data_IF_863318316711
#
_entry.id   IF_863318316711
#
_cell.length_a   1.000
_cell.length_b   1.000
_cell.length_c   1.000
_cell.angle_alpha   90.00
_cell.angle_beta   90.00
_cell.angle_gamma   90.00
#
_symmetry.space_group_name_H-M   'P 1'
#
loop_
_entity.id
_entity.type
_entity.pdbx_description
1 polymer ?
#
# COMPACT_ATOMS: atom_id res chain seq x y z
N UNK A 1 -12.81 10.63 -4.27
CA UNK A 1 -12.64 10.27 -2.56
C UNK A 1 -12.37 10.99 -1.61
N UNK A 2 -11.61 11.54 -1.50
CA UNK A 2 -10.46 12.57 -0.25
C UNK A 2 -11.16 13.50 -0.31
N UNK A 3 -10.97 14.39 -1.26
CA UNK A 3 -12.10 15.72 -1.24
C UNK A 3 -13.46 15.64 -0.48
N UNK A 4 -14.16 14.49 -0.82
CA UNK A 4 -15.65 14.42 -0.41
C UNK A 4 -15.87 13.42 0.81
N UNK A 5 -15.26 12.74 0.72
CA UNK A 5 -15.29 12.03 2.20
C UNK A 5 -14.58 13.48 3.70
N UNK A 6 -13.72 14.55 3.04
CA UNK A 6 -13.49 15.68 4.13
C UNK A 6 -15.00 16.14 3.97
N UNK A 7 -15.56 16.78 2.79
CA UNK A 7 -16.51 17.78 2.89
C UNK A 7 -17.78 17.54 3.54
N UNK A 8 -18.04 15.70 3.55
CA UNK A 8 -18.79 15.31 4.28
C UNK A 8 -18.53 14.94 5.45
N UNK A 9 -17.66 15.43 5.90
CA UNK A 9 -17.35 15.41 7.21
C UNK A 9 -16.59 14.17 8.22
N UNK A 10 -16.65 12.99 7.00
CA UNK A 10 -16.18 11.83 7.33
C UNK A 10 -14.93 11.54 7.92
N UNK A 11 -13.52 12.30 7.35
CA UNK A 11 -12.47 12.54 8.03
C UNK A 11 -12.59 13.45 9.37
N UNK A 12 -13.05 14.46 9.42
CA UNK A 12 -13.26 14.99 10.26
C UNK A 12 -14.00 14.22 11.96
N UNK A 13 -14.96 13.51 11.20
CA UNK A 13 -15.56 12.35 12.21
C UNK A 13 -14.49 11.57 12.80
N UNK A 14 -13.69 10.45 11.52
CA UNK A 14 -12.80 9.76 12.65
C UNK A 14 -11.59 10.66 13.29
N UNK A 15 -11.12 11.36 13.08
CA UNK A 15 -10.38 12.63 13.54
C UNK A 15 -10.61 12.95 15.45
N UNK A 16 -12.23 13.38 15.68
CA UNK A 16 -12.77 13.29 17.10
C UNK A 16 -13.09 12.26 17.68
N UNK A 17 -13.12 11.13 17.21
CA UNK A 17 -13.62 9.34 17.71
C UNK A 17 -11.80 9.18 17.99
N UNK A 18 -11.00 9.24 16.68
CA UNK A 18 -9.72 8.27 16.90
C UNK A 18 -8.91 9.83 18.61
N UNK A 19 -9.02 10.55 18.27
CA UNK A 19 -8.94 11.68 19.57
C UNK A 19 -9.48 11.08 20.90
N UNK A 20 -10.55 10.95 20.97
CA UNK A 20 -11.06 10.27 22.84
C UNK A 20 -10.71 8.84 22.64
N UNK A 21 -10.38 8.06 21.29
CA UNK A 21 -9.91 6.46 21.65
C UNK A 21 -8.70 6.25 21.64
N UNK A 22 -8.27 6.50 21.66
CA UNK A 22 -6.33 6.49 21.03
C UNK A 22 -5.85 7.20 22.23
N UNK A 23 -4.90 6.09 23.02
CA UNK A 23 -3.55 6.55 23.86
C UNK A 23 -2.58 6.87 23.42
N UNK A 24 -1.75 7.81 23.27
CA UNK A 24 -0.57 8.73 22.64
C UNK A 24 0.58 7.32 22.78
N UNK A 25 0.51 6.47 24.02
CA UNK A 25 1.52 5.77 24.29
C UNK A 25 1.46 4.35 22.77
N UNK A 26 0.33 4.20 22.43
CA UNK A 26 -0.21 3.16 21.65
C UNK A 26 -0.73 3.58 20.19
N UNK A 27 -0.11 4.77 19.85
CA UNK A 27 -1.03 5.66 18.69
C UNK A 27 -0.28 4.78 17.70
N UNK A 28 0.92 5.09 17.52
CA UNK A 28 1.83 4.48 16.11
C UNK A 28 1.65 2.86 16.02
N UNK A 29 1.60 1.54 16.96
CA UNK A 29 1.31 0.87 16.59
C UNK A 29 -0.22 0.02 16.18
N UNK A 30 -1.34 1.19 16.85
CA UNK A 30 -2.54 0.99 16.33
C UNK A 30 -2.77 1.34 15.12
N UNK A 31 -2.12 2.81 14.80
CA UNK A 31 -1.99 3.27 13.39
C UNK A 31 -1.47 1.78 12.48
N UNK A 32 -0.17 1.72 12.50
CA UNK A 32 -0.08 0.13 12.04
C UNK A 32 -1.03 -0.95 11.52
N UNK A 33 -1.43 -1.18 12.78
CA UNK A 33 -2.45 -2.57 12.70
C UNK A 33 -3.58 -2.64 12.33
N UNK A 34 -4.60 -1.14 12.45
CA UNK A 34 -5.61 -0.24 12.09
C UNK A 34 -5.69 -0.50 10.25
N UNK A 35 -4.37 0.23 10.23
CA UNK A 35 -3.92 0.33 8.71
C UNK A 35 -4.21 -1.16 7.97
N UNK A 36 -3.19 -1.94 8.59
CA UNK A 36 -3.32 -3.51 8.72
C UNK A 36 -4.58 -4.37 8.05
N UNK A 37 -5.67 -4.01 8.99
CA UNK A 37 -6.56 -4.67 8.96
C UNK A 37 -7.48 -4.13 7.43
N UNK A 38 -7.56 -2.69 7.64
CA UNK A 38 -8.28 -1.47 6.77
C UNK A 38 -7.77 -2.34 5.18
N UNK A 39 -6.61 -2.58 4.90
CA UNK A 39 -5.78 -2.75 4.28
C UNK A 39 -6.04 -4.12 3.47
N UNK A 40 -5.96 -5.03 4.18
CA UNK A 40 -6.69 -6.75 4.18
C UNK A 40 -7.86 -6.68 4.07
N UNK A 41 -8.59 -6.34 4.51
CA UNK A 41 -10.01 -6.09 3.70
C UNK A 41 -10.44 -5.48 2.35
N UNK A 42 -9.37 -4.36 1.81
CA UNK A 42 -9.84 -3.50 0.83
C UNK A 42 -9.06 -3.87 -0.48
N UNK A 43 -7.34 -4.77 -0.49
CA UNK A 43 -6.83 -4.59 -1.08
C UNK A 43 -6.07 -3.88 -1.61
N UNK A 44 -5.99 -2.43 -0.84
CA UNK A 44 -4.99 -1.54 -2.02
C UNK A 44 -4.66 -0.38 -0.44
N UNK A 45 -3.10 -0.52 -0.16
CA UNK A 45 -2.83 0.54 0.35
C UNK A 45 -2.88 1.84 -0.26
N UNK A 46 -3.03 2.51 -1.75
CA UNK A 46 -3.81 3.67 -2.04
C UNK A 46 -5.28 4.29 -1.03
N UNK A 47 -5.79 3.43 -1.17
CA UNK A 47 -7.20 3.15 -0.07
C UNK A 47 -6.66 3.44 0.75
N UNK A 48 -6.21 2.78 1.78
CA UNK A 48 -5.53 2.97 3.00
C UNK A 48 -5.12 4.09 3.63
N UNK A 49 -4.42 4.43 2.64
CA UNK A 49 -3.59 6.27 3.23
C UNK A 49 -4.51 6.92 2.96
N UNK A 50 -5.64 7.28 1.96
CA UNK A 50 -6.43 7.87 1.30
C UNK A 50 -7.90 8.51 2.26
N UNK A 51 -7.77 7.34 2.92
CA UNK A 51 -9.23 7.22 3.77
C UNK A 51 -8.73 7.27 5.16
N UNK A 52 -8.54 5.89 5.69
CA UNK A 52 -8.01 6.11 7.53
C UNK A 52 -6.56 6.64 7.71
N UNK A 53 -5.82 6.59 7.02
CA UNK A 53 -4.70 6.87 6.95
C UNK A 53 -4.41 8.60 6.74
N UNK A 54 -5.29 9.19 6.40
CA UNK A 54 -5.00 10.29 6.17
C UNK A 54 -5.79 11.11 8.11
N UNK A 55 -6.55 10.51 8.37
CA UNK A 55 -7.18 11.02 9.45
C UNK A 55 -6.38 10.56 10.50
N UNK A 56 -5.45 9.03 10.59
CA UNK A 56 -4.50 8.75 11.82
C UNK A 56 -3.10 10.36 11.37
N UNK A 57 -2.86 10.39 10.11
CA UNK A 57 -1.75 11.19 9.79
C UNK A 57 -2.10 12.61 10.49
N UNK A 58 -3.07 13.43 10.30
CA UNK A 58 -4.17 14.79 11.46
C UNK A 58 -4.08 14.28 12.87
N UNK A 59 -4.05 12.86 12.97
CA UNK A 59 -3.86 13.40 14.89
C UNK A 59 -2.53 12.39 15.18
N UNK A 60 -2.01 12.36 14.39
CA UNK A 60 -0.35 12.33 14.93
C UNK A 60 0.43 13.30 14.81
N UNK A 61 0.12 14.54 14.32
CA UNK A 61 0.65 15.88 13.94
C UNK A 61 0.35 16.57 14.83
N UNK A 62 -1.58 16.41 15.13
CA UNK A 62 -1.69 17.16 16.46
C UNK A 62 -1.42 16.48 17.69
N UNK A 63 -1.26 15.16 17.56
CA UNK A 63 -0.59 14.49 19.05
C UNK A 63 0.93 15.07 18.96
N UNK A 64 1.66 15.53 18.02
CA UNK A 64 2.95 15.83 18.81
C UNK A 64 4.58 14.65 17.64
N UNK A 65 3.96 13.95 17.08
CA UNK A 65 4.64 12.82 16.38
C UNK A 65 5.02 13.13 15.43
N UNK A 66 6.38 13.11 14.92
CA UNK A 66 7.48 13.26 13.71
C UNK A 66 6.56 12.72 12.46
N UNK A 67 5.90 13.67 11.22
CA UNK A 67 5.03 13.90 10.02
C UNK A 67 5.50 12.37 9.37
N UNK A 68 6.76 12.04 9.61
CA UNK A 68 7.84 10.92 8.78
C UNK A 68 7.33 9.55 9.46
N UNK A 69 7.60 9.12 10.94
CA UNK A 69 7.00 8.05 11.42
C UNK A 69 5.61 7.82 11.26
N UNK A 70 4.62 8.66 11.48
CA UNK A 70 3.32 8.40 10.93
C UNK A 70 3.14 8.14 9.98
N UNK A 71 3.55 8.86 9.04
CA UNK A 71 3.74 8.27 7.56
C UNK A 71 3.96 6.72 7.11
N UNK A 72 5.27 6.50 8.27
CA UNK A 72 5.62 5.19 7.97
C UNK A 72 4.45 4.18 7.93
N UNK A 73 4.41 4.28 9.64
CA UNK A 73 3.18 3.59 10.53
C UNK A 73 1.83 3.31 9.64
N UNK A 74 1.48 4.59 8.91
CA UNK A 74 0.41 4.28 7.81
C UNK A 74 0.74 3.30 6.93
N UNK A 75 1.75 3.76 5.66
CA UNK A 75 2.04 3.03 4.70
C UNK A 75 2.91 1.44 5.03
N UNK A 76 3.64 0.87 6.23
CA UNK A 76 3.44 0.04 6.61
C UNK A 76 2.22 -1.04 6.86
N UNK A 77 1.10 -0.65 7.43
CA UNK A 77 0.09 -1.01 7.35
C UNK A 77 -0.75 -0.99 5.98
N UNK A 78 -0.76 0.08 5.35
CA UNK A 78 -1.70 -0.06 4.18
C UNK A 78 -1.15 -1.50 3.66
N UNK A 79 0.49 -1.45 3.15
CA UNK A 79 1.08 -2.43 2.28
C UNK A 79 1.05 -3.93 2.76
N UNK A 80 0.96 -3.92 4.46
CA UNK A 80 1.12 -5.13 4.77
C UNK A 80 -0.67 -5.87 4.35
N UNK A 81 -1.30 -4.35 4.94
CA UNK A 81 -3.02 -5.28 4.32
C UNK A 81 -2.95 -5.64 2.77
N UNK A 82 -2.49 -4.70 1.73
CA UNK A 82 -2.35 -4.86 0.45
C UNK A 82 -1.71 -5.88 -0.11
N UNK A 83 -0.95 -6.51 0.75
CA UNK A 83 -0.23 -8.09 0.54
C UNK A 83 -1.24 -8.87 1.03
N UNK A 84 -1.52 -8.53 2.05
CA UNK A 84 -2.61 -10.06 2.44
C UNK A 84 -3.97 -10.49 2.05
N UNK A 85 -4.25 -9.08 0.90
CA UNK A 85 -5.77 -9.72 0.36
C UNK A 85 -6.07 -10.06 -0.58
N UNK A 86 -7.06 -11.29 -0.80
CA UNK A 86 -6.93 -11.39 -2.35
C UNK A 86 -7.91 -10.72 -2.73
N UNK A 87 -8.17 -9.46 -2.75
CA UNK A 87 -8.49 -8.57 -3.67
C UNK A 87 -7.34 -8.03 -4.21
N UNK A 88 -6.09 -7.87 -3.55
CA UNK A 88 -5.07 -6.66 -4.06
C UNK A 88 -4.79 -7.31 -5.87
N UNK A 89 -4.46 -6.42 -6.43
CA UNK A 89 -4.15 -6.34 -7.84
C UNK A 89 -2.61 -7.28 -7.83
N UNK A 90 -2.22 -6.76 -7.10
CA UNK A 90 -0.75 -7.04 -6.77
C UNK A 90 -0.57 -8.59 -6.34
N UNK A 91 -1.49 -9.02 -5.63
CA UNK A 91 -1.05 -10.23 -4.80
C UNK A 91 -2.22 -11.46 -5.96
N UNK A 92 -3.13 -10.82 -6.91
CA UNK A 92 -3.59 -11.63 -8.08
C UNK A 92 -2.48 -11.87 -9.19
N UNK A 93 -1.68 -10.73 -9.27
CA UNK A 93 -0.68 -10.75 -10.65
C UNK A 93 0.35 -11.73 -9.99
N UNK A 94 0.77 -11.21 -9.17
CA UNK A 94 2.28 -12.37 -8.60
C UNK A 94 1.54 -13.99 -8.57
N UNK A 95 0.47 -14.37 -8.31
CA UNK A 95 -0.11 -15.38 -8.09
C UNK A 95 -0.30 -16.27 -10.00
N UNK A 96 -0.81 -15.19 -10.48
CA UNK A 96 -0.78 -15.78 -12.30
C UNK A 96 0.49 -15.57 -12.67
N UNK A 97 1.45 -14.54 -12.84
CA UNK A 97 2.69 -14.55 -12.93
C UNK A 97 3.44 -15.91 -12.86
N UNK A 98 3.26 -16.47 -11.44
CA UNK A 98 4.28 -17.81 -10.82
C UNK A 98 3.08 -19.04 -11.41
N UNK A 99 2.04 -19.09 -12.00
CA UNK A 99 1.01 -19.83 -12.29
C UNK A 99 1.02 -20.07 -10.78
N UNK A 100 0.38 -20.12 -9.80
CA UNK A 100 -0.22 -20.55 -8.84
C UNK A 100 -1.89 -20.27 -8.06
N UNK A 101 -2.08 -20.90 -7.43
CA UNK A 101 -3.56 -21.03 -6.76
C UNK A 101 -3.13 -19.62 -5.74
N UNK A 102 -4.27 -18.13 -5.41
CA UNK A 102 -3.79 -17.25 -5.06
C UNK A 102 -3.97 -17.31 -3.06
N UNK A 103 -4.75 -18.82 -3.01
CA UNK A 103 -4.57 -18.73 -1.76
C UNK A 103 -3.77 -19.66 -1.30
N UNK A 104 -2.69 -20.49 -1.75
CA UNK A 104 -1.64 -21.15 -1.46
C UNK A 104 -0.70 -20.12 -1.71
N UNK A 105 -0.24 -19.39 -2.47
CA UNK A 105 0.51 -17.58 -2.79
C UNK A 105 0.10 -16.97 -1.61
N UNK A 106 -0.77 -17.04 -0.80
CA UNK A 106 -1.09 -16.12 0.24
C UNK A 106 -0.61 -16.93 1.37
N UNK A 107 -0.78 -17.94 1.60
CA UNK A 107 -0.04 -19.03 2.90
C UNK A 107 1.51 -18.87 2.53
N UNK A 108 1.75 -18.78 1.34
CA UNK A 108 3.40 -19.17 1.34
C UNK A 108 3.92 -17.49 1.80
N UNK A 109 3.52 -16.46 1.61
CA UNK A 109 4.28 -14.98 1.87
C UNK A 109 3.82 -15.23 3.18
N UNK A 110 3.20 -15.59 3.96
CA UNK A 110 2.97 -15.38 5.17
C UNK A 110 4.38 -15.62 6.57
N UNK A 111 5.24 -16.69 5.73
CA UNK A 111 6.40 -16.40 6.23
C UNK A 111 7.62 -15.11 6.40
N UNK A 112 7.38 -14.67 5.30
CA UNK A 112 8.14 -13.35 5.36
C UNK A 112 7.12 -12.18 6.17
N UNK A 113 6.02 -12.32 5.83
CA UNK A 113 4.55 -11.23 6.34
C UNK A 113 4.39 -10.79 8.06
N UNK A 114 4.44 -11.90 8.41
CA UNK A 114 3.94 -11.95 9.74
C UNK A 114 4.71 -11.73 10.67
N UNK A 115 6.45 -12.45 10.31
CA UNK A 115 7.53 -12.01 11.61
C UNK A 115 8.09 -10.29 11.12
N UNK A 116 8.03 -9.72 9.91
CA UNK A 116 7.96 -8.61 9.48
C UNK A 116 6.92 -7.80 10.33
N UNK A 117 5.98 -8.26 10.37
CA UNK A 117 4.86 -7.02 10.62
C UNK A 117 5.03 -7.22 12.47
N UNK A 118 5.74 -8.30 13.03
CA UNK A 118 5.61 -8.21 14.24
C UNK A 118 6.59 -7.63 14.82
N UNK A 119 7.79 -7.69 13.98
CA UNK A 119 8.82 -6.49 14.18
C UNK A 119 8.29 -5.20 14.15
N UNK A 120 7.40 -4.98 12.70
CA UNK A 120 6.89 -3.14 12.57
C UNK A 120 6.33 -2.66 13.70
N UNK A 121 5.99 -4.13 14.24
CA UNK A 121 4.93 -3.74 15.55
C UNK A 121 4.99 -3.25 17.31
N UNK A 122 6.48 -4.01 16.89
CA UNK A 122 7.59 -3.77 18.08
C UNK A 122 8.40 -2.45 18.33
N UNK A 123 8.45 -2.55 16.61
CA UNK A 123 9.28 -1.19 16.24
C UNK A 123 8.56 0.41 16.75
N UNK A 124 7.20 0.19 16.12
CA UNK A 124 6.32 1.15 16.16
C UNK A 124 5.94 1.52 17.87
N UNK A 125 5.33 0.08 18.77
CA UNK A 125 5.28 0.21 20.55
C UNK A 125 6.60 1.29 20.66
N UNK A 126 7.79 0.54 20.62
CA UNK A 126 8.43 1.12 21.23
C UNK A 126 9.07 2.88 20.69
N UNK A 127 8.74 2.86 19.59
CA UNK A 127 9.30 4.61 18.94
C UNK A 127 8.15 5.59 20.11
N UNK A 128 6.71 4.94 20.06
CA UNK A 128 5.42 5.38 20.64
C UNK A 128 5.50 5.73 22.28
N UNK A 129 6.14 4.70 23.08
CA UNK A 129 6.08 4.77 24.34
C UNK A 129 7.29 5.87 24.41
N UNK A 130 8.11 6.71 24.36
CA UNK A 130 8.72 7.73 24.50
C UNK A 130 7.96 9.06 24.21
N UNK A 131 6.57 9.12 23.63
CA UNK A 131 5.71 10.32 23.51
C UNK A 131 5.05 9.87 24.66
N UNK A 132 5.35 10.02 25.91
CA UNK A 132 4.70 10.18 27.17
C UNK A 132 3.43 11.56 27.29
N UNK A 133 3.82 12.67 26.66
CA UNK A 133 3.00 13.49 26.58
C UNK A 133 2.21 14.17 25.39
N UNK A 134 1.21 13.89 24.95
CA UNK A 134 0.20 14.66 23.84
C UNK A 134 0.02 15.96 24.68
N UNK A 135 -0.16 16.78 23.87
CA UNK A 135 -0.74 18.58 24.33
C UNK A 135 -1.89 18.15 24.38
N UNK A 136 -2.51 17.88 25.43
CA UNK A 136 -4.29 18.21 25.91
C UNK A 136 -4.91 19.64 25.19
N UNK A 137 -4.34 20.28 25.22
CA UNK A 137 -4.17 21.75 24.91
C UNK A 137 -4.66 21.97 23.31
N UNK A 138 -3.45 21.63 22.68
CA UNK A 138 -3.71 21.26 21.05
C UNK A 138 -4.73 20.47 20.36
N UNK A 139 -4.89 19.23 21.44
CA UNK A 139 -5.95 17.93 20.50
C UNK A 139 -7.52 18.76 20.91
N UNK A 140 -7.87 19.66 22.10
CA UNK A 140 -8.75 20.37 22.62
C UNK A 140 -9.31 21.04 21.86
N UNK A 141 -8.20 22.21 21.22
CA UNK A 141 -8.26 23.26 20.29
C UNK A 141 -8.81 22.64 18.89
N UNK A 142 -8.42 21.51 18.27
CA UNK A 142 -8.00 20.87 17.32
C UNK A 142 -9.77 20.16 17.30
N UNK A 143 -10.23 19.33 17.96
CA UNK A 143 -11.40 18.90 18.47
C UNK A 143 -12.75 19.62 18.51
N UNK A 144 -12.17 21.14 19.08
CA UNK A 144 -13.27 22.66 18.70
C UNK A 144 -13.13 22.80 17.70
N UNK A 145 -12.40 23.12 17.08
CA UNK A 145 -12.32 23.45 15.71
C UNK A 145 -13.39 22.59 14.45
N UNK A 146 -13.09 21.30 14.66
CA UNK A 146 -13.53 20.02 13.81
C UNK A 146 -15.20 20.01 14.22
N UNK A 147 -15.37 20.39 15.74
CA UNK A 147 -17.05 20.37 16.04
C UNK A 147 -17.54 21.24 15.67
N UNK A 148 -17.04 22.64 15.60
CA UNK A 148 -17.81 23.67 15.07
C UNK A 148 -17.85 24.05 13.95
N UNK A 149 -16.67 23.71 12.55
CA UNK A 149 -16.97 24.09 11.58
C UNK A 149 -17.02 22.38 10.19
N UNK A 150 -17.72 21.35 11.09
CA UNK A 150 -17.75 20.16 10.30
C UNK A 150 -18.96 19.22 10.72
N UNK A 151 -19.94 19.02 10.01
CA UNK A 151 -21.07 17.53 10.54
C UNK A 151 -20.77 16.51 11.61
N UNK A 152 -20.17 16.82 12.29
CA UNK A 152 -19.57 15.49 13.22
C UNK A 152 -20.86 14.73 13.79
N UNK A 153 -20.84 13.46 13.07
CA UNK A 153 -21.92 12.43 12.99
C UNK A 153 -21.40 11.25 13.11
N UNK A 154 -21.73 9.35 13.36
CA UNK A 154 -21.91 8.81 13.48
C UNK A 154 -22.28 7.96 11.86
N UNK A 155 -23.05 8.59 11.66
CA UNK A 155 -23.87 9.20 10.07
C UNK A 155 -22.32 9.53 8.89
N UNK A 156 -21.56 10.54 9.49
CA UNK A 156 -20.81 10.42 8.72
C UNK A 156 -19.90 9.46 8.26
N UNK A 157 -19.56 8.09 9.31
CA UNK A 157 -18.96 6.81 8.32
C UNK A 157 -19.49 6.15 7.68
N UNK A 158 -20.90 6.55 7.39
CA UNK A 158 -21.30 5.64 6.04
C UNK A 158 -20.63 5.24 4.88
N UNK A 159 -19.66 6.43 4.75
CA UNK A 159 -18.67 5.72 3.30
C UNK A 159 -17.40 5.16 4.27
N UNK A 160 -17.18 4.68 5.08
CA UNK A 160 -15.97 3.62 5.45
C UNK A 160 -16.79 2.49 5.62
N UNK A 161 -18.04 2.57 6.24
CA UNK A 161 -18.58 1.33 6.60
C UNK A 161 -19.12 0.77 4.90
N UNK A 162 -19.10 1.79 4.10
CA UNK A 162 -19.61 1.21 2.63
C UNK A 162 -18.48 0.78 2.03
N UNK A 163 -17.02 1.06 1.68
CA UNK A 163 -15.70 0.22 2.03
C UNK A 163 -15.67 -1.04 2.12
N UNK A 164 -15.79 -1.21 3.73
CA UNK A 164 -15.36 -2.58 4.31
C UNK A 164 -16.78 -3.55 3.47
N UNK A 165 -18.10 -2.59 2.98
CA UNK A 165 -19.21 -3.23 2.81
C UNK A 165 -19.09 -4.28 1.55
N UNK A 166 -18.23 -2.91 0.35
CA UNK A 166 -17.78 -3.44 -0.86
C UNK A 166 -16.87 -4.58 -0.97
N UNK A 167 -16.19 -4.67 0.50
CA UNK A 167 -14.88 -5.58 0.45
C UNK A 167 -15.20 -7.21 0.58
N UNK A 168 -16.13 -6.83 1.41
CA UNK A 168 -17.18 -8.35 1.86
C UNK A 168 -17.83 -8.97 0.72
N UNK A 169 -18.11 -7.89 -0.17
CA UNK A 169 -18.96 -8.36 -1.62
C UNK A 169 -17.98 -9.01 -2.34
N UNK A 170 -16.19 -8.99 -2.57
CA UNK A 170 -14.94 -8.67 -3.07
C UNK A 170 -15.58 -7.84 -4.79
N UNK A 171 -15.89 -6.70 -4.37
CA UNK A 171 -16.29 -5.67 -5.10
C UNK A 171 -14.68 -4.71 -5.61
N UNK A 172 -14.60 -5.05 -6.73
CA UNK A 172 -12.97 -4.08 -7.30
C UNK A 172 -13.10 -3.07 -6.41
N UNK A 173 -11.69 -2.00 -6.79
CA UNK A 173 -11.22 -1.12 -6.24
C UNK A 173 -11.85 -0.47 -6.91
N UNK A 174 -11.70 0.08 -8.56
CA UNK A 174 -12.79 1.56 -8.69
C UNK A 174 -13.99 1.48 -8.71
N UNK A 175 -14.77 0.35 -8.95
CA UNK A 175 -16.19 0.58 -8.78
C UNK A 175 -16.51 1.00 -7.17
N UNK A 176 -15.84 0.65 -6.29
CA UNK A 176 -15.83 0.54 -5.06
C UNK A 176 -16.00 2.26 -4.35
N UNK A 177 -14.53 2.49 -5.16
CA UNK A 177 -14.17 4.24 -4.67
C UNK A 177 -15.35 5.17 -5.76
N UNK A 178 -15.91 4.70 -6.79
CA UNK A 178 -16.96 5.23 -7.30
C UNK A 178 -17.68 5.74 -6.57
N UNK A 179 -18.37 4.50 -6.18
CA UNK A 179 -19.83 4.33 -5.01
C UNK A 179 -19.00 4.84 -3.75
N UNK A 180 -18.27 5.08 -3.23
CA UNK A 180 -17.92 6.09 -2.58
C UNK A 180 -17.97 7.17 -2.17
N UNK A 181 -17.37 7.75 -3.46
CA UNK A 181 -18.07 9.36 -4.50
C UNK A 181 -18.95 9.63 -4.42
N UNK A 182 -20.08 8.98 -4.68
CA UNK A 182 -21.44 8.96 -4.72
C UNK A 182 -22.86 9.09 -4.17
N UNK A 183 -21.77 8.06 -2.67
CA UNK A 183 -22.54 8.59 -1.28
C UNK A 183 -22.12 9.71 -0.37
N UNK A 184 -21.11 9.60 -0.32
CA UNK A 184 -19.96 10.83 0.10
C UNK A 184 -20.15 12.27 -0.56
N UNK A 185 -21.18 12.30 -2.04
CA UNK A 185 -21.26 13.94 -2.64
C UNK A 185 -22.49 13.76 -2.25
N UNK A 186 -23.59 12.67 -2.21
CA UNK A 186 -24.96 12.63 -1.38
C UNK A 186 -25.10 13.24 0.10
N UNK A 187 -24.16 12.83 0.87
CA UNK A 187 -24.29 13.17 2.08
C UNK A 187 -23.69 14.50 2.24
N UNK A 188 -22.91 15.41 1.70
CA UNK A 188 -22.53 16.70 1.50
C UNK A 188 -23.29 17.52 1.12
N UNK A 189 -24.20 17.46 0.51
CA UNK A 189 -25.63 17.99 0.41
C UNK A 189 -26.65 18.07 1.23
N UNK A 190 -26.56 16.75 2.15
CA UNK A 190 -27.30 16.51 3.03
C UNK A 190 -27.13 17.23 4.81
N UNK A 191 -25.40 17.29 4.46
CA UNK A 191 -24.90 18.04 5.64
C UNK A 191 -24.60 19.48 5.35
N UNK A 192 -24.37 19.51 3.92
CA UNK A 192 -24.64 21.14 3.77
C UNK A 192 -25.72 21.97 2.52
N UNK A 193 -26.76 21.99 3.24
CA UNK A 193 -28.07 22.34 2.03
C UNK A 193 -28.47 23.37 1.67
N UNK A 194 -27.14 24.28 1.83
CA UNK A 194 -26.76 25.17 0.74
C UNK A 194 -25.55 25.17 -0.45
N UNK A 195 -24.94 24.29 -0.30
CA UNK A 195 -23.94 24.34 -1.37
C UNK A 195 -24.42 23.52 -2.34
N UNK A 196 -23.75 24.62 -3.28
CA UNK A 196 -24.41 24.53 -5.03
C UNK A 196 -23.53 23.72 -5.66
N UNK A 197 -24.14 22.68 -6.92
CA UNK A 197 -23.68 21.84 -7.22
C UNK A 197 -22.39 22.39 -8.53
N UNK A 198 -22.65 23.90 -8.23
CA UNK A 198 -20.78 24.30 -9.20
C UNK A 198 -19.93 23.93 -7.84
N UNK A 199 -19.76 24.12 -6.76
CA UNK A 199 -18.68 23.95 -6.04
C UNK A 199 -18.63 22.40 -5.21
N UNK A 200 -19.78 21.49 -5.18
CA UNK A 200 -19.68 20.32 -5.41
C UNK A 200 -18.51 19.31 -6.23
N UNK A 201 -18.50 20.18 -8.03
CA UNK A 201 -18.45 19.92 -8.90
C UNK A 201 -16.76 20.07 -8.77
N UNK A 202 -16.60 21.47 -7.94
CA UNK A 202 -15.08 22.00 -8.02
C UNK A 202 -14.57 20.91 -6.42
N UNK A 203 -15.31 20.89 -5.64
CA UNK A 203 -14.34 19.73 -4.54
C UNK A 203 -14.15 18.85 -5.14
N UNK A 204 -14.65 17.60 -5.88
CA UNK A 204 -14.69 16.63 -6.58
C UNK A 204 -12.81 16.99 -7.39
N UNK A 205 -13.47 17.64 -8.61
CA UNK A 205 -12.02 18.48 -9.25
C UNK A 205 -11.08 18.90 -8.71
N UNK A 206 -11.10 20.25 -8.14
CA UNK A 206 -10.24 20.78 -7.75
C UNK A 206 -9.46 20.16 -6.10
N UNK A 207 -10.36 20.23 -5.63
CA UNK A 207 -10.38 19.67 -4.36
C UNK A 207 -11.11 20.57 -3.03
N UNK A 208 -10.83 19.71 -1.33
CA UNK A 208 -11.30 20.65 -0.57
C UNK A 208 -10.43 21.65 0.29
N UNK A 209 -11.11 22.45 0.40
CA UNK A 209 -10.27 23.68 1.53
C UNK A 209 -10.92 23.88 2.67
N UNK A 210 -10.42 23.72 3.29
CA UNK A 210 -10.88 24.12 4.91
C UNK A 210 -10.14 25.32 5.26
N UNK A 211 -11.55 25.82 5.61
CA UNK A 211 -11.38 27.32 5.89
C UNK A 211 -11.87 27.27 7.58
N UNK A 212 -11.24 26.59 8.67
CA UNK A 212 -11.45 27.16 9.90
C UNK A 212 -10.92 27.68 10.85
N UNK A 213 -10.82 28.24 12.22
CA UNK A 213 -10.28 29.08 13.05
C UNK A 213 -8.62 28.27 13.41
N UNK A 214 -8.51 27.00 13.01
CA UNK A 214 -7.39 26.50 13.14
C UNK A 214 -6.23 26.20 11.96
N UNK A 215 -5.21 26.66 11.66
CA UNK A 215 -4.12 26.60 10.42
C UNK A 215 -4.29 25.39 10.47
N UNK A 216 -3.78 24.53 11.30
CA UNK A 216 -3.32 23.08 11.15
C UNK A 216 -4.81 22.61 10.65
N UNK A 217 -5.75 22.49 11.24
CA UNK A 217 -6.60 21.92 11.11
C UNK A 217 -6.92 22.25 9.44
N UNK A 218 -6.61 23.51 8.89
CA UNK A 218 -7.07 23.92 7.55
C UNK A 218 -5.90 23.33 6.88
N UNK A 219 -4.70 23.08 7.00
CA UNK A 219 -3.47 22.46 6.58
C UNK A 219 -3.64 20.85 6.09
N UNK A 220 -4.12 20.37 7.78
CA UNK A 220 -4.47 18.76 7.49
C UNK A 220 -5.60 18.41 6.39
N UNK A 221 -6.58 18.98 6.47
CA UNK A 221 -8.33 18.99 5.83
C UNK A 221 -8.39 19.46 4.24
N UNK A 222 -6.94 20.60 3.80
CA UNK A 222 -6.84 20.58 2.67
C UNK A 222 -6.59 19.65 1.76
N UNK A 223 -7.19 18.91 0.80
CA UNK A 223 -6.52 17.98 -0.11
C UNK A 223 -7.02 18.23 -1.32
N UNK A 224 -6.51 17.56 -2.25
CA UNK A 224 -6.61 18.14 -3.99
C UNK A 224 -7.67 16.95 -3.98
N UNK A 225 -8.35 17.32 -5.56
CA UNK A 225 -9.42 16.70 -6.07
C UNK A 225 -8.54 15.74 -7.36
N UNK A 226 -9.50 15.33 -8.28
CA UNK A 226 -9.03 15.03 -9.82
C UNK A 226 -7.88 15.64 -10.00
N UNK A 227 -7.86 16.71 -10.27
CA UNK A 227 -6.77 17.51 -10.89
C UNK A 227 -5.50 17.41 -10.49
N UNK A 228 -5.50 17.31 -9.01
CA UNK A 228 -4.07 16.91 -8.00
C UNK A 228 -3.61 15.81 -8.74
N UNK A 229 -4.26 14.32 -8.93
CA UNK A 229 -3.98 13.10 -9.44
C UNK A 229 -3.31 13.18 -10.53
N UNK A 230 -3.56 13.73 -11.57
CA UNK A 230 -3.10 13.89 -13.04
C UNK A 230 -1.74 13.82 -13.14
N UNK A 231 -1.23 14.27 -12.33
CA UNK A 231 0.60 13.65 -12.58
C UNK A 231 0.94 12.25 -12.00
N UNK A 232 0.23 11.66 -11.34
CA UNK A 232 0.53 10.56 -10.84
C UNK A 232 -0.20 9.39 -11.99
N UNK A 233 -1.13 9.89 -12.59
CA UNK A 233 -1.76 9.32 -13.71
C UNK A 233 -1.07 9.04 -15.03
N UNK A 234 -0.09 10.57 -15.33
CA UNK A 234 0.57 11.05 -16.22
C UNK A 234 1.84 9.85 -16.17
N UNK A 235 2.29 9.49 -14.97
CA UNK A 235 3.41 8.87 -14.18
C UNK A 235 3.02 7.63 -14.61
N UNK A 236 1.81 6.93 -13.92
CA UNK A 236 1.36 5.85 -14.73
C UNK A 236 1.25 5.36 -16.30
N UNK A 237 1.23 5.98 -16.94
CA UNK A 237 0.76 6.17 -18.48
C UNK A 237 2.39 5.95 -19.05
N UNK A 238 3.25 6.90 -18.51
CA UNK A 238 4.37 7.02 -19.76
C UNK A 238 5.59 5.94 -18.59
N UNK A 239 5.77 5.93 -17.20
CA UNK A 239 6.03 4.73 -16.98
C UNK A 239 5.87 2.65 -17.44
N UNK A 240 4.26 2.64 -17.68
CA UNK A 240 4.14 1.44 -18.14
C UNK A 240 4.21 1.31 -19.79
N UNK A 241 4.07 2.84 -20.63
CA UNK A 241 4.71 2.56 -21.84
C UNK A 241 6.10 2.17 -21.97
N UNK A 242 7.08 3.08 -21.23
CA UNK A 242 8.54 2.77 -21.15
C UNK A 242 8.57 1.38 -20.71
N UNK A 243 8.03 0.23 -19.55
CA UNK A 243 8.10 -1.20 -19.55
C UNK A 243 7.58 -1.91 -20.68
N UNK A 244 6.66 -1.56 -21.48
CA UNK A 244 6.28 -2.31 -22.42
C UNK A 244 7.19 -2.19 -23.39
N UNK A 245 7.97 -0.91 -23.89
CA UNK A 245 8.93 -0.89 -25.03
C UNK A 245 10.58 -1.04 -24.14
N UNK A 246 10.69 -1.37 -22.78
CA UNK A 246 11.96 -2.17 -22.40
C UNK A 246 11.38 -3.66 -22.62
N UNK A 247 10.10 -4.42 -22.53
CA UNK A 247 10.02 -5.89 -23.37
C UNK A 247 10.35 -6.17 -24.56
N UNK A 248 9.61 -5.08 -25.19
CA UNK A 248 9.69 -5.45 -26.67
C UNK A 248 10.64 -5.01 -27.39
N UNK A 249 11.69 -4.47 -26.68
CA UNK A 249 13.25 -4.23 -26.87
C UNK A 249 14.04 -5.56 -26.76
N UNK A 250 13.46 -6.80 -26.16
CA UNK A 250 14.06 -7.55 -25.14
C UNK A 250 15.48 -6.92 -24.18
N UNK A 251 15.06 -5.51 -23.96
CA UNK A 251 16.64 -5.56 -22.96
C UNK A 251 16.21 -6.03 -21.42
N UNK A 252 15.06 -6.20 -21.19
CA UNK A 252 14.77 -6.88 -19.75
C UNK A 252 15.31 -8.24 -20.05
N UNK A 253 15.37 -9.11 -20.76
CA UNK A 253 15.62 -10.67 -21.26
C UNK A 253 17.29 -10.78 -21.59
N UNK A 254 17.84 -9.38 -21.73
CA UNK A 254 19.64 -9.30 -22.33
C UNK A 254 20.11 -9.15 -20.65
N UNK A 255 19.40 -8.46 -19.70
CA UNK A 255 19.98 -8.35 -18.40
C UNK A 255 19.79 -9.19 -17.57
N UNK A 256 18.84 -9.94 -17.80
CA UNK A 256 18.00 -11.29 -16.79
C UNK A 256 18.80 -12.39 -17.16
N UNK A 257 18.39 -12.55 -18.46
CA UNK A 257 19.31 -14.21 -18.47
C UNK A 257 20.73 -14.67 -18.26
N UNK A 258 21.41 -13.53 -18.70
CA UNK A 258 23.18 -13.95 -17.59
C UNK A 258 22.84 -14.04 -16.84
N UNK A 259 22.39 -13.33 -15.58
CA UNK A 259 21.96 -13.65 -14.52
C UNK A 259 21.72 -14.74 -13.42
N UNK A 260 20.91 -15.40 -14.43
CA UNK A 260 19.81 -16.79 -14.45
C UNK A 260 20.66 -17.92 -14.61
N UNK A 261 21.81 -17.94 -15.48
CA UNK A 261 22.76 -18.91 -15.96
C UNK A 261 23.91 -19.42 -14.76
N UNK A 262 24.24 -18.48 -13.84
CA UNK A 262 24.95 -18.23 -12.55
C UNK A 262 24.48 -18.67 -11.54
N UNK A 263 23.45 -18.73 -11.40
CA UNK A 263 22.85 -19.20 -9.89
C UNK A 263 22.62 -20.30 -9.74
N UNK A 264 23.76 -21.00 -8.59
CA UNK A 264 23.97 -22.22 -8.15
C UNK A 264 23.73 -22.38 -6.91
N UNK A 265 22.85 -21.89 -6.43
CA UNK A 265 22.40 -22.15 -5.10
C UNK A 265 21.02 -21.21 -4.76
N UNK A 266 19.51 -21.89 -4.29
CA UNK A 266 18.28 -21.07 -3.63
C UNK A 266 18.89 -19.41 -3.06
N UNK A 267 20.16 -18.98 -2.18
CA UNK A 267 20.87 -17.84 -1.66
C UNK A 267 20.91 -16.80 -2.80
N UNK A 268 21.51 -17.39 -3.97
CA UNK A 268 21.81 -16.28 -5.24
C UNK A 268 20.50 -16.55 -6.03
N UNK A 269 19.95 -17.17 -6.11
CA UNK A 269 18.17 -17.32 -7.33
C UNK A 269 17.30 -16.09 -6.24
N UNK A 270 16.98 -16.51 -4.62
CA UNK A 270 16.41 -15.40 -4.06
C UNK A 270 17.00 -14.02 -4.23
N UNK A 271 18.21 -14.09 -4.16
CA UNK A 271 18.89 -12.41 -3.85
C UNK A 271 19.25 -11.81 -5.36
N UNK A 272 19.26 -12.78 -6.53
CA UNK A 272 18.99 -12.16 -7.38
C UNK A 272 17.78 -11.53 -8.48
N UNK A 273 16.60 -12.00 -7.46
CA UNK A 273 15.46 -11.94 -7.81
C UNK A 273 15.01 -10.98 -7.56
N UNK A 274 15.25 -10.73 -6.17
CA UNK A 274 14.94 -9.34 -5.27
C UNK A 274 15.61 -8.28 -5.92
N UNK A 275 16.91 -8.37 -5.87
CA UNK A 275 17.86 -7.00 -6.53
C UNK A 275 17.41 -6.85 -7.84
N UNK A 276 16.80 -7.41 -8.82
CA UNK A 276 16.12 -7.33 -9.81
C UNK A 276 14.72 -6.41 -9.39
N UNK A 277 13.79 -6.88 -8.83
CA UNK A 277 12.41 -6.27 -8.30
C UNK A 277 12.76 -5.28 -8.03
N UNK A 278 13.74 -5.23 -7.06
CA UNK A 278 14.30 -3.04 -6.61
C UNK A 278 14.76 -2.83 -7.83
N UNK A 279 15.89 -2.88 -8.42
CA UNK A 279 16.45 -2.36 -9.54
C UNK A 279 15.06 -2.04 -10.04
N UNK A 280 14.32 -2.73 -10.94
CA UNK A 280 12.96 -1.90 -11.31
C UNK A 280 12.57 -1.35 -11.10
N UNK A 281 11.79 -1.62 -9.59
CA UNK A 281 11.23 -0.50 -8.85
C UNK A 281 11.91 1.20 -8.79
N UNK A 282 13.08 1.03 -8.78
CA UNK A 282 13.89 1.92 -8.88
C UNK A 282 14.34 2.76 -10.38
N UNK A 283 14.44 1.69 -11.34
CA UNK A 283 14.91 2.55 -12.79
C UNK A 283 13.47 2.88 -13.23
N UNK A 284 12.30 2.15 -13.00
CA UNK A 284 10.97 1.80 -13.79
C UNK A 284 10.05 3.05 -13.03
N UNK A 285 10.19 2.55 -11.64
CA UNK A 285 9.25 3.49 -10.89
C UNK A 285 7.83 2.78 -10.92
N UNK A 286 7.50 1.93 -11.18
CA UNK A 286 6.30 0.78 -11.43
C UNK A 286 6.30 -0.82 -10.85
N UNK A 287 5.22 -0.82 -10.53
CA UNK A 287 4.79 -1.83 -9.10
C UNK A 287 4.09 -3.08 -9.97
N UNK A 288 3.61 -2.95 -11.38
CA UNK A 288 3.43 -4.35 -11.86
C UNK A 288 4.69 -4.75 -12.67
N UNK A 289 5.62 -3.93 -13.25
CA UNK A 289 6.31 -4.26 -14.26
C UNK A 289 7.81 -4.77 -12.84
N UNK A 290 7.85 -4.44 -11.92
CA UNK A 290 8.62 -4.86 -10.82
C UNK A 290 8.50 -6.66 -10.63
N UNK A 291 6.96 -7.01 -10.20
CA UNK A 291 6.71 -8.30 -10.42
C UNK A 291 7.25 -8.89 -12.05
N UNK A 292 6.24 -8.38 -13.06
CA UNK A 292 5.76 -9.35 -14.43
C UNK A 292 7.69 -9.55 -15.03
N UNK A 293 8.36 -8.70 -14.94
CA UNK A 293 9.57 -8.88 -15.55
C UNK A 293 10.73 -9.48 -14.92
N UNK A 294 10.81 -9.65 -13.87
CA UNK A 294 11.34 -10.80 -12.87
C UNK A 294 11.19 -11.93 -12.77
N UNK A 295 9.40 -11.90 -12.55
CA UNK A 295 8.66 -12.99 -12.07
C UNK A 295 8.86 -13.79 -13.45
N UNK A 296 8.78 -13.19 -15.03
CA UNK A 296 9.25 -14.47 -16.19
C UNK A 296 10.31 -14.86 -16.43
N UNK A 297 11.20 -13.64 -15.82
CA UNK A 297 12.69 -13.91 -16.31
C UNK A 297 13.09 -15.04 -15.29
N UNK A 298 12.84 -15.53 -13.42
CA UNK A 298 13.71 -16.27 -12.98
C UNK A 298 12.98 -17.23 -12.81
N UNK A 299 11.39 -17.35 -13.40
CA UNK A 299 10.75 -18.68 -13.34
C UNK A 299 11.43 -20.26 -14.00
N UNK A 300 12.17 -19.97 -14.59
CA UNK A 300 12.86 -21.03 -15.21
C UNK A 300 14.21 -21.75 -14.18
N UNK A 301 14.77 -20.36 -13.67
CA UNK A 301 15.87 -20.67 -13.02
C UNK A 301 15.33 -21.66 -11.18
N UNK A 302 14.68 -20.72 -11.30
CA UNK A 302 13.90 -21.34 -10.00
C UNK A 302 13.69 -23.01 -10.23
N UNK A 303 12.63 -22.83 -10.86
CA UNK A 303 11.96 -24.61 -11.19
C UNK A 303 13.45 -25.47 -11.62
N UNK A 304 14.08 -25.12 -12.03
CA UNK A 304 15.26 -25.85 -12.55
C UNK A 304 16.42 -25.98 -10.98
N UNK A 305 16.40 -24.67 -10.29
CA UNK A 305 17.10 -24.72 -9.12
C UNK A 305 16.70 -25.70 -7.99
N UNK A 306 15.46 -26.23 -8.19
CA UNK A 306 14.55 -27.06 -6.97
C UNK A 306 13.96 -26.41 -6.09
N UNK A 307 13.61 -25.05 -6.84
CA UNK A 307 11.87 -24.23 -5.92
C UNK A 307 10.88 -24.45 -6.60
N UNK A 308 10.26 -24.01 -5.88
CA UNK A 308 8.77 -23.91 -6.45
C UNK A 308 8.52 -22.25 -6.96
N UNK A 309 7.53 -22.20 -7.85
CA UNK A 309 6.73 -21.32 -8.45
C UNK A 309 6.15 -20.25 -7.21
N UNK A 310 5.71 -20.83 -5.80
CA UNK A 310 4.94 -19.93 -4.58
C UNK A 310 6.97 -19.49 -4.39
N UNK A 311 7.58 -20.07 -4.11
CA UNK A 311 8.80 -19.29 -3.47
C UNK A 311 9.43 -18.31 -4.82
N UNK A 312 9.26 -18.30 -6.02
CA UNK A 312 9.48 -17.29 -6.20
C UNK A 312 8.29 -16.23 -6.16
N UNK A 313 7.15 -16.58 -6.33
CA UNK A 313 6.10 -15.72 -5.78
C UNK A 313 6.59 -14.74 -4.60
N UNK A 314 6.76 -15.48 -3.31
CA UNK A 314 6.75 -14.95 -2.39
C UNK A 314 8.31 -13.31 -2.41
N UNK A 315 9.34 -13.99 -3.28
CA UNK A 315 10.51 -13.04 -3.59
C UNK A 315 9.73 -11.74 -4.73
N UNK A 316 8.46 -12.11 -5.38
CA UNK A 316 8.12 -10.76 -6.25
C UNK A 316 7.53 -9.85 -5.45
N UNK A 317 6.82 -10.55 -4.29
CA UNK A 317 5.78 -9.43 -3.52
C UNK A 317 6.68 -8.72 -2.43
N UNK A 318 7.87 -9.64 -2.17
CA UNK A 318 8.73 -8.97 -1.05
C UNK A 318 9.52 -8.37 -1.63
N UNK A 319 10.34 -7.66 -2.83
CA UNK A 319 11.45 -6.92 -3.84
C UNK A 319 10.28 -6.07 -4.59
N UNK A 320 9.08 -6.50 -5.28
CA UNK A 320 8.70 -5.66 -6.04
C UNK A 320 7.32 -4.97 -5.28
N UNK A 321 6.08 -6.20 -4.87
CA UNK A 321 5.11 -5.22 -4.10
C UNK A 321 5.22 -3.92 -3.19
N UNK A 322 6.26 -4.39 -2.29
CA UNK A 322 6.18 -3.60 -0.90
C UNK A 322 6.91 -2.83 -0.87
N UNK A 323 8.01 -2.74 -2.30
CA UNK A 323 9.17 -1.42 -2.37
C UNK A 323 8.83 -0.56 -3.21
N UNK A 324 7.69 -0.09 -3.81
CA UNK A 324 7.38 0.58 -4.89
C UNK A 324 7.04 1.81 -4.16
N UNK A 325 6.54 1.97 -3.35
CA UNK A 325 6.22 2.84 -2.29
C UNK A 325 7.45 3.93 -1.88
N UNK A 326 8.58 3.08 -1.62
CA UNK A 326 9.53 3.84 -1.32
C UNK A 326 10.40 4.49 -2.36
N UNK A 327 10.21 4.45 -3.57
CA UNK A 327 10.42 4.96 -5.20
C UNK A 327 10.50 6.78 -4.84
N UNK A 328 11.09 7.34 -4.67
CA UNK A 328 10.60 9.07 -4.53
C UNK A 328 9.77 9.64 -6.25
N UNK A 329 10.15 8.94 -6.97
CA UNK A 329 9.95 9.07 -8.77
C UNK A 329 9.29 8.23 -9.14
N UNK A 330 8.52 6.95 -8.44
CA UNK A 330 7.89 5.78 -8.66
C UNK A 330 6.23 6.38 -8.09
N UNK A 331 5.52 5.49 -8.84
CA UNK A 331 3.58 5.94 -8.95
C UNK A 331 3.17 5.99 -7.49
N UNK A 332 3.95 4.71 -6.72
CA UNK A 332 3.29 4.64 -5.10
C UNK A 332 4.01 5.77 -4.46
N UNK A 333 5.35 6.44 -3.97
CA UNK A 333 5.99 6.76 -3.64
C UNK A 333 5.21 8.69 -3.87
N UNK A 334 5.39 9.06 -5.20
CA UNK A 334 4.47 9.69 -5.34
C UNK A 334 3.51 10.38 -4.94
N UNK A 335 2.59 9.26 -5.20
CA UNK A 335 1.42 9.31 -4.35
C UNK A 335 0.81 9.59 -3.03
N UNK A 336 2.08 8.86 -2.59
CA UNK A 336 1.61 8.77 -0.99
C UNK A 336 2.34 10.16 -0.18
N UNK A 337 3.39 10.43 -1.16
CA UNK A 337 3.99 12.44 -0.63
C UNK A 337 3.09 13.00 -0.73
N UNK A 338 2.75 13.13 -1.61
CA UNK A 338 1.38 13.69 -1.94
C UNK A 338 0.04 14.04 -1.63
N UNK A 339 0.05 12.80 -0.75
CA UNK A 339 -1.46 12.78 -0.15
C UNK A 339 -1.39 13.14 1.36
N UNK A 340 0.41 12.87 2.10
CA UNK A 340 0.69 12.78 3.40
C UNK A 340 1.29 13.96 3.56
N UNK A 341 1.83 14.38 2.66
CA UNK A 341 2.50 15.71 1.96
C UNK A 341 3.78 15.74 3.08
N UNK A 342 4.58 14.55 2.71
CA UNK A 342 5.77 14.34 3.32
C UNK A 342 6.63 13.51 2.32
N UNK A 343 7.67 14.06 1.94
CA UNK A 343 8.55 13.40 0.73
C UNK A 343 8.88 12.20 1.28
N UNK A 344 8.97 11.04 -0.03
CA UNK A 344 9.35 9.92 0.34
C UNK A 344 10.38 9.42 1.39
N UNK A 345 11.64 10.24 0.71
CA UNK A 345 13.39 9.85 1.37
C UNK A 345 12.85 9.90 3.10
N UNK A 346 11.94 11.06 3.48
CA UNK A 346 11.77 11.10 4.81
C UNK A 346 11.17 10.11 5.01
N UNK A 347 9.73 9.28 5.00
CA UNK A 347 9.30 8.57 5.46
C UNK A 347 9.69 7.20 5.36
N UNK A 348 10.22 6.82 4.25
CA UNK A 348 11.14 5.07 4.10
C UNK A 348 11.73 4.89 4.68
N UNK A 349 12.68 5.63 5.75
CA UNK A 349 13.30 4.46 6.83
C UNK A 349 11.97 4.19 8.06
N UNK A 350 11.25 4.26 8.23
CA UNK A 350 10.00 4.85 8.97
C UNK A 350 9.12 3.52 8.53
N UNK A 351 9.17 3.08 7.24
CA UNK A 351 8.26 1.89 6.47
C UNK A 351 8.52 0.37 6.73
N UNK A 352 9.00 -0.32 8.09
CA UNK A 352 9.39 -1.15 8.52
C UNK A 352 9.17 -2.43 7.70
N UNK A 353 7.76 -2.48 7.49
CA UNK A 353 7.41 -3.53 7.32
C UNK A 353 7.67 -3.87 5.74
N UNK A 354 7.96 -2.73 4.73
CA UNK A 354 8.27 -2.88 3.63
C UNK A 354 9.53 -3.20 3.39
N UNK A 355 10.92 -2.35 4.16
CA UNK A 355 11.99 -2.87 4.58
C UNK A 355 12.49 -3.95 4.99
N UNK A 356 11.49 -4.83 6.22
CA UNK A 356 12.23 -5.92 6.58
C UNK A 356 11.36 -7.24 5.75
N UNK A 357 10.42 -7.19 4.58
CA UNK A 357 10.27 -8.16 3.86
C UNK A 357 11.11 -8.91 2.85
N UNK A 358 11.77 -7.89 2.53
CA UNK A 358 13.02 -8.71 1.45
C UNK A 358 13.95 -9.18 2.39
N UNK A 359 14.44 -8.74 3.52
CA UNK A 359 15.37 -9.50 4.75
C UNK A 359 15.25 -10.91 4.81
N UNK A 360 13.77 -11.14 5.54
CA UNK A 360 12.86 -11.87 5.81
C UNK A 360 12.69 -12.94 4.51
N UNK A 361 12.74 -12.83 3.46
CA UNK A 361 13.16 -14.17 1.98
C UNK A 361 14.41 -14.24 2.02
N UNK A 362 15.51 -12.77 2.18
CA UNK A 362 16.78 -13.49 1.93
C UNK A 362 17.45 -14.39 2.99
N UNK A 363 16.93 -14.25 4.19
CA UNK A 363 16.70 -15.02 5.63
C UNK A 363 16.65 -16.33 4.86
N UNK A 364 15.34 -16.40 4.67
CA UNK A 364 14.92 -17.87 4.20
C UNK A 364 15.83 -18.31 2.68
N UNK A 365 16.23 -17.57 1.84
CA UNK A 365 17.16 -17.95 0.99
C UNK A 365 18.59 -18.80 1.24
N UNK A 366 18.93 -18.19 2.53
CA UNK A 366 20.42 -18.46 3.23
C UNK A 366 20.19 -19.69 3.74
N UNK A 367 18.77 -19.91 4.58
CA UNK A 367 18.95 -20.36 5.55
C UNK A 367 18.46 -21.64 5.24
N UNK A 368 17.52 -21.78 4.40
CA UNK A 368 16.60 -22.87 3.88
C UNK A 368 15.06 -22.88 4.43
N UNK A 369 14.85 -21.93 5.50
CA UNK A 369 14.09 -22.00 6.29
C UNK A 369 12.77 -21.08 5.95
N UNK A 370 11.39 -21.70 5.59
CA UNK A 370 10.38 -21.37 4.94
C UNK A 370 10.31 -21.60 3.39
N UNK A 371 11.50 -22.28 2.56
CA UNK A 371 11.98 -22.26 1.11
C UNK A 371 11.05 -22.84 0.73
N UNK A 372 10.09 -22.99 -0.33
CA UNK A 372 9.08 -23.63 -0.72
C UNK A 372 10.08 -24.72 -1.95
N UNK A 373 10.54 -25.97 -1.56
CA UNK A 373 11.05 -26.79 -2.99
C UNK A 373 10.30 -27.69 -3.13
N UNK A 374 10.39 -28.00 -4.88
CA UNK A 374 9.90 -28.94 -5.36
C UNK A 374 10.09 -30.03 -4.99
N UNK A 375 9.57 -31.49 -4.98
CA UNK A 375 9.48 -32.61 -4.72
C UNK A 375 10.48 -32.68 -6.72
N UNK A 376 11.50 -33.44 -7.38
CA UNK A 376 11.66 -33.73 -8.30
C UNK A 376 11.35 -34.78 -8.68
N UNK A 377 10.07 -34.29 -9.37
CA UNK A 377 9.45 -35.58 -10.25
C UNK A 377 10.06 -35.49 -11.17
N UNK A 378 10.53 -37.03 -11.50
CA UNK A 378 11.41 -37.11 -12.77
C UNK A 378 10.69 -36.92 -14.10
N UNK A 379 11.03 -36.00 -15.03
CA UNK A 379 10.05 -35.74 -16.35
C UNK A 379 10.16 -36.80 -17.34
N UNK A 380 8.99 -37.52 -16.89
CA UNK A 380 8.52 -38.50 -17.61
C UNK A 380 9.08 -38.36 -19.24
N UNK A 381 9.92 -39.68 -19.62
CA UNK A 381 10.38 -39.66 -20.89
C UNK A 381 9.01 -39.50 -21.96
N UNK A 382 9.12 -38.00 -23.29
CA UNK A 382 8.08 -37.92 -24.07
C UNK A 382 7.82 -39.55 -24.85
N UNK A 383 6.66 -39.76 -24.43
CA UNK A 383 6.94 -40.99 -25.55
C UNK A 383 7.08 -40.47 -27.14
N UNK A 384 7.64 -41.49 -27.80
CA UNK A 384 7.71 -41.04 -29.11
C UNK A 384 6.59 -41.75 -29.90
N UNK A 385 6.00 -40.42 -30.22
CA UNK A 385 4.78 -41.07 -31.22
C UNK A 385 5.62 -41.62 -32.15
N UNK A 386 5.54 -43.29 -32.69
CA UNK A 386 5.27 -44.31 -33.65
C UNK A 386 4.34 -43.86 -34.27
N UNK A 387 4.37 -43.22 -35.85
CA UNK A 387 3.20 -43.37 -36.55
C UNK A 387 4.17 -43.53 -37.95
N UNK A 388 3.57 -44.64 -38.27
CA UNK A 388 3.90 -44.96 -39.19
C UNK A 388 2.63 -44.96 -40.42
#
# INVERSE_FOLDING_TARGET
MISTWIAAGTIPTLMVIGFKAISAQWFLPTVFLVCALVGAAVGSCFTVVSTVGIAFFGIGITMGFNPALVAGAIVSGGVFGDKLSPLSETNNLVAAVVDTDLFDHMKTILWSTLPAAAISTVAFAALSMGHSHANMTKINTTVAALSGDFHISIISLIPIVLVFVCAGFKMAAIPTMLLNVFVSAGMMFVNNPSLSINKATDIITNGYVAKTANSEVNLLLSRGGIVSMMPTVALIVLTLSLGGLLVNFGLIGAVMTPLSTKLNSHAKLVTAAIASCIGINIFVGEQFLSIILPGRSFKKAFNDGGLQSSALGRVLEDGGTVLNYLVPWGVGGVFIANTLGVPTIQYLPFVFFSLLCPVMSLISGFTGIGLHTGETTPTKPAAKTAEA
#
